data_IF_105013641234
#
_entry.id   IF_105013641234
#
_cell.length_a   1.000
_cell.length_b   1.000
_cell.length_c   1.000
_cell.angle_alpha   90.00
_cell.angle_beta   90.00
_cell.angle_gamma   90.00
#
_symmetry.space_group_name_H-M   'P 1'
#
loop_
_entity.id
_entity.type
_entity.pdbx_description
1 polymer ?
#
# COMPACT_ATOMS: atom_id res chain seq x y z
N UNK A 1 -20.64 -1.02 3.16
CA UNK A 1 -19.39 -1.76 3.53
C UNK A 1 -18.30 -1.35 2.88
N UNK A 2 -17.30 -0.63 3.79
CA UNK A 2 -15.60 0.06 3.12
C UNK A 2 -15.29 -0.96 2.44
N UNK A 3 -14.19 -1.12 1.38
CA UNK A 3 -13.93 -1.76 0.68
C UNK A 3 -12.48 -1.59 1.45
N UNK A 4 -11.86 -3.00 1.41
CA UNK A 4 -10.76 -3.09 2.79
C UNK A 4 -9.34 -3.75 1.48
N UNK A 5 -8.69 -2.79 2.03
CA UNK A 5 -7.15 -2.98 0.78
C UNK A 5 -6.38 -3.75 1.60
N UNK A 6 -5.68 -4.83 0.54
CA UNK A 6 -4.50 -5.37 0.78
C UNK A 6 -3.23 -4.64 0.52
N UNK A 7 -2.34 -5.04 1.43
CA UNK A 7 -1.03 -4.31 1.03
C UNK A 7 -0.47 -4.34 0.16
N UNK A 8 -0.70 -5.62 -1.14
CA UNK A 8 -0.21 -5.26 -2.46
C UNK A 8 -0.53 -4.35 -3.60
N UNK A 9 -1.79 -4.01 -2.71
CA UNK A 9 -2.55 -2.45 -3.61
C UNK A 9 -1.86 -1.24 -3.44
N UNK A 10 -0.74 -0.64 -2.55
CA UNK A 10 -0.59 0.02 -2.10
C UNK A 10 1.00 0.43 -2.59
N UNK A 11 0.83 1.51 -3.50
CA UNK A 11 1.87 2.07 -4.15
C UNK A 11 2.88 2.75 -3.27
N UNK A 12 4.45 1.83 -2.85
CA UNK A 12 5.23 2.00 -2.56
C UNK A 12 6.64 2.62 -3.54
N UNK A 13 6.20 2.78 -4.51
CA UNK A 13 7.12 3.62 -5.72
C UNK A 13 7.26 5.39 -5.57
N UNK A 14 8.05 5.94 -3.86
CA UNK A 14 8.64 7.05 -3.92
C UNK A 14 10.00 7.54 -4.45
N UNK A 15 10.28 6.33 -4.35
CA UNK A 15 11.78 6.58 -4.85
C UNK A 15 12.46 7.36 -6.49
N UNK A 16 11.82 7.07 -7.35
CA UNK A 16 12.15 7.63 -8.68
C UNK A 16 12.01 9.02 -8.38
N UNK A 17 10.78 9.87 -7.78
CA UNK A 17 10.23 11.19 -7.66
C UNK A 17 11.48 11.43 -6.83
N UNK A 18 11.76 11.18 -5.32
CA UNK A 18 12.89 11.41 -4.87
C UNK A 18 13.79 11.85 -5.22
N UNK A 19 14.49 10.78 -6.56
CA UNK A 19 15.77 10.95 -6.83
C UNK A 19 15.43 12.01 -7.97
N UNK A 20 14.58 12.34 -8.58
CA UNK A 20 13.89 13.18 -9.50
C UNK A 20 14.30 14.77 -8.91
N UNK A 21 13.87 14.97 -7.57
CA UNK A 21 13.88 16.18 -7.04
C UNK A 21 15.17 16.32 -6.53
N UNK A 22 16.41 15.39 -6.08
CA UNK A 22 17.19 15.74 -6.10
C UNK A 22 18.04 16.16 -7.13
N UNK A 23 17.91 15.14 -7.98
CA UNK A 23 19.17 15.74 -9.22
C UNK A 23 18.45 16.72 -9.52
N UNK A 24 16.85 17.50 -9.61
CA UNK A 24 16.83 19.09 -9.74
C UNK A 24 17.49 20.10 -9.06
N UNK A 25 17.32 19.77 -8.21
CA UNK A 25 18.21 20.80 -6.92
C UNK A 25 19.03 20.70 -7.30
N UNK A 26 20.30 19.49 -7.32
CA UNK A 26 21.99 19.26 -7.67
C UNK A 26 21.76 20.64 -8.73
N UNK A 27 20.92 20.39 -10.04
CA UNK A 27 21.45 20.98 -11.26
C UNK A 27 21.21 22.21 -10.88
N UNK A 28 19.97 22.63 -9.54
CA UNK A 28 20.01 24.42 -9.60
C UNK A 28 20.98 25.01 -9.64
N UNK A 29 21.68 24.11 -8.24
CA UNK A 29 22.73 24.98 -7.36
C UNK A 29 23.94 24.63 -8.30
N UNK A 30 24.09 23.79 -9.15
CA UNK A 30 25.10 23.82 -9.94
C UNK A 30 25.06 25.36 -11.04
N UNK A 31 23.96 25.27 -11.64
CA UNK A 31 23.62 26.28 -12.62
C UNK A 31 23.77 27.79 -11.36
N UNK A 32 23.42 28.14 -10.51
CA UNK A 32 23.76 29.32 -9.71
C UNK A 32 25.35 29.54 -9.29
N UNK A 33 25.56 28.73 -9.29
CA UNK A 33 27.19 28.59 -9.34
C UNK A 33 28.02 29.30 -10.27
N UNK A 34 27.66 28.49 -11.55
CA UNK A 34 27.82 29.05 -12.92
C UNK A 34 27.58 30.10 -14.11
N UNK A 35 26.37 30.71 -12.88
CA UNK A 35 25.75 31.61 -13.39
C UNK A 35 26.74 33.16 -13.16
N UNK A 36 27.41 33.01 -12.00
CA UNK A 36 28.28 33.76 -11.84
C UNK A 36 29.86 33.85 -13.17
N UNK A 37 29.28 33.19 -13.96
CA UNK A 37 30.36 32.87 -14.72
C UNK A 37 29.84 32.60 -16.23
N UNK A 38 28.79 32.59 -16.57
CA UNK A 38 28.22 32.45 -18.13
C UNK A 38 26.81 32.68 -18.47
N UNK A 39 26.16 33.61 -18.97
CA UNK A 39 25.48 34.36 -19.56
C UNK A 39 24.99 34.12 -20.51
N UNK A 40 25.07 32.55 -20.70
CA UNK A 40 24.78 31.91 -21.84
C UNK A 40 24.11 30.08 -21.84
N UNK A 41 22.64 29.97 -20.94
CA UNK A 41 22.19 28.96 -21.16
C UNK A 41 20.10 29.02 -21.06
N UNK A 42 19.86 28.54 -22.33
CA UNK A 42 18.48 29.07 -22.86
C UNK A 42 17.14 28.25 -21.97
N UNK A 43 16.96 28.78 -20.48
CA UNK A 43 16.06 28.16 -19.41
C UNK A 43 15.49 29.27 -18.94
N UNK A 44 14.37 29.86 -18.14
CA UNK A 44 14.54 30.90 -17.63
C UNK A 44 14.64 30.08 -16.34
N UNK A 45 15.59 30.98 -15.20
CA UNK A 45 15.40 29.89 -13.91
C UNK A 45 14.08 30.24 -13.10
N UNK A 46 13.11 31.19 -13.23
CA UNK A 46 12.35 30.84 -13.15
C UNK A 46 11.27 29.59 -13.33
N UNK A 47 11.68 28.89 -14.27
CA UNK A 47 11.16 27.79 -14.55
C UNK A 47 11.35 26.67 -14.14
N UNK A 48 12.60 26.22 -13.98
CA UNK A 48 13.45 25.02 -13.65
C UNK A 48 12.91 24.99 -11.57
N UNK A 49 12.80 25.98 -11.38
CA UNK A 49 12.86 26.40 -9.80
C UNK A 49 10.99 26.11 -9.32
N UNK A 50 10.18 26.41 -10.85
CA UNK A 50 9.19 25.95 -10.33
C UNK A 50 9.03 24.37 -10.72
N UNK A 51 9.57 24.00 -11.62
CA UNK A 51 9.43 22.19 -12.09
C UNK A 51 10.07 21.35 -10.63
N UNK A 52 11.00 21.96 -9.83
CA UNK A 52 11.31 21.60 -8.75
C UNK A 52 10.39 21.68 -7.44
N UNK A 53 9.63 22.81 -7.62
CA UNK A 53 8.30 22.79 -6.36
C UNK A 53 7.49 22.22 -6.97
N UNK A 54 6.99 21.53 -8.19
CA UNK A 54 6.06 20.95 -8.80
C UNK A 54 6.14 19.91 -8.35
N UNK A 55 7.34 19.01 -8.41
CA UNK A 55 7.89 17.72 -8.29
C UNK A 55 7.91 17.04 -6.43
N UNK A 56 8.20 18.52 -5.80
CA UNK A 56 7.99 18.09 -4.36
C UNK A 56 6.32 18.29 -3.95
N UNK A 57 5.83 19.15 -4.64
CA UNK A 57 4.25 19.13 -4.41
C UNK A 57 3.44 17.73 -4.45
N UNK A 58 4.12 16.78 -5.90
CA UNK A 58 3.31 15.76 -5.99
C UNK A 58 4.05 14.42 -5.12
N UNK A 59 5.07 14.89 -4.51
CA UNK A 59 5.61 13.53 -3.79
C UNK A 59 4.98 13.74 -2.24
N UNK A 60 4.56 14.93 -1.77
CA UNK A 60 4.00 15.29 -0.69
C UNK A 60 2.32 14.73 -0.65
N UNK A 61 1.40 14.99 -2.30
CA UNK A 61 0.29 14.07 -2.27
C UNK A 61 0.40 12.92 -2.21
N UNK A 62 1.27 12.53 -3.08
CA UNK A 62 1.59 10.72 -2.97
C UNK A 62 1.85 10.13 -1.72
N UNK A 63 2.61 10.85 -0.73
CA UNK A 63 2.86 10.72 0.60
C UNK A 63 1.23 10.60 1.41
N UNK A 64 0.30 11.75 1.31
CA UNK A 64 -0.99 12.05 1.60
C UNK A 64 -1.90 10.92 1.25
N UNK A 65 -1.43 10.69 0.07
CA UNK A 65 -2.47 9.58 -0.29
C UNK A 65 -2.45 8.00 0.06
N UNK A 66 -0.71 7.83 0.06
CA UNK A 66 -0.36 6.76 1.20
C UNK A 66 -0.57 6.44 2.39
N UNK A 67 -0.74 7.28 3.12
CA UNK A 67 -1.39 7.08 5.11
C UNK A 67 -2.79 7.28 4.63
N UNK A 68 -3.38 7.69 3.86
CA UNK A 68 -4.70 7.58 3.64
C UNK A 68 -5.06 5.79 3.45
N UNK A 69 -4.13 5.13 2.48
CA UNK A 69 -4.39 4.06 1.69
C UNK A 69 -3.84 3.11 3.26
N UNK A 70 -2.90 3.10 3.80
CA UNK A 70 -1.80 2.55 4.88
C UNK A 70 -3.48 2.54 6.29
N UNK A 71 -4.17 3.61 6.68
CA UNK A 71 -5.60 3.47 7.31
C UNK A 71 -6.46 2.54 7.12
N UNK A 72 -6.75 2.27 5.41
CA UNK A 72 -7.34 0.76 4.86
C UNK A 72 -7.18 0.03 4.90
N UNK A 73 -5.80 -0.59 4.90
CA UNK A 73 -5.34 -1.70 5.19
C UNK A 73 -5.97 -2.65 6.23
N UNK A 74 -6.83 -4.12 5.75
CA UNK A 74 -7.19 -4.99 6.58
C UNK A 74 -6.40 -5.42 7.63
N UNK A 75 -6.98 -5.13 9.21
CA UNK A 75 -6.21 -5.78 10.41
C UNK A 75 -6.01 -4.80 11.03
N UNK A 76 -5.14 -3.37 10.03
CA UNK A 76 -4.36 -2.34 10.85
C UNK A 76 -4.55 -1.73 12.23
N UNK A 77 -5.98 -1.49 12.64
CA UNK A 77 -6.60 -1.77 13.84
C UNK A 77 -6.65 -2.48 14.61
N UNK A 78 -5.57 -4.32 14.65
CA UNK A 78 -5.83 -4.61 15.41
C UNK A 78 -4.17 -5.64 15.54
N UNK A 79 -3.81 -5.54 17.02
CA UNK A 79 -2.38 -6.06 16.77
C UNK A 79 -2.45 -7.33 16.07
N UNK A 80 -0.94 -7.68 16.39
CA UNK A 80 -0.38 -9.20 15.66
C UNK A 80 -0.96 -10.56 16.52
N UNK A 81 -1.19 -10.13 17.91
CA UNK A 81 -1.47 -10.84 18.62
C UNK A 81 -3.04 -11.04 18.54
N UNK A 82 -3.75 -10.42 18.63
CA UNK A 82 -5.29 -10.40 17.84
C UNK A 82 -5.58 -10.63 16.54
N UNK A 83 -4.50 -10.26 15.50
CA UNK A 83 -5.15 -11.13 14.68
C UNK A 83 -4.85 -12.75 14.20
N UNK A 84 -3.59 -13.37 14.73
CA UNK A 84 -3.38 -14.78 15.42
C UNK A 84 -4.20 -15.31 16.15
N UNK A 85 -4.82 -15.29 17.38
CA UNK A 85 -5.60 -15.37 17.99
C UNK A 85 -7.41 -15.62 17.18
N UNK A 86 -7.43 -14.42 16.19
CA UNK A 86 -8.67 -14.29 15.17
C UNK A 86 -8.50 -15.87 14.42
N UNK A 87 -6.93 -15.76 13.86
CA UNK A 87 -7.13 -16.66 12.99
C UNK A 87 -7.21 -18.61 13.15
N UNK A 88 -6.70 -18.42 14.97
CA UNK A 88 -7.01 -19.79 15.56
C UNK A 88 -8.45 -20.03 15.97
N UNK A 89 -9.14 -18.77 16.24
CA UNK A 89 -10.52 -18.90 16.62
C UNK A 89 -10.89 -19.85 15.13
N UNK A 90 -10.92 -19.67 14.16
CA UNK A 90 -11.53 -19.21 12.68
C UNK A 90 -10.74 -20.95 12.25
N UNK A 91 -9.73 -21.32 12.48
CA UNK A 91 -9.16 -22.65 12.36
C UNK A 91 -10.27 -23.64 13.23
N UNK A 92 -10.56 -23.28 14.38
CA UNK A 92 -11.33 -24.40 15.24
C UNK A 92 -12.54 -24.33 14.56
N UNK A 93 -13.26 -23.27 14.22
CA UNK A 93 -14.69 -23.10 13.55
C UNK A 93 -14.64 -23.79 12.29
N UNK A 94 -13.79 -24.33 11.40
CA UNK A 94 -13.55 -24.83 10.16
C UNK A 94 -13.77 -26.50 10.62
N UNK A 95 -12.90 -26.89 12.08
CA UNK A 95 -12.86 -28.48 12.21
C UNK A 95 -14.93 -28.55 13.36
N UNK A 96 -14.75 -27.70 14.00
CA UNK A 96 -16.19 -28.17 14.41
C UNK A 96 -17.30 -27.90 12.82
N UNK A 97 -17.30 -26.94 12.49
CA UNK A 97 -18.37 -26.98 10.63
C UNK A 97 -17.90 -28.36 10.34
N UNK A 98 -16.95 -28.97 9.82
CA UNK A 98 -16.60 -30.12 9.29
C UNK A 98 -16.94 -31.32 10.12
N UNK A 99 -17.01 -31.52 11.21
CA UNK A 99 -16.92 -32.40 11.97
C UNK A 99 -18.82 -32.53 12.24
N UNK A 100 -19.40 -31.80 12.40
CA UNK A 100 -21.07 -31.70 12.57
C UNK A 100 -21.51 -31.70 10.67
N UNK A 101 -20.69 -31.43 9.66
CA UNK A 101 -21.31 -31.72 8.28
C UNK A 101 -21.09 -33.75 8.48
N UNK A 102 -19.87 -33.71 8.73
CA UNK A 102 -19.36 -35.35 9.00
C UNK A 102 -21.00 -35.90 9.79
N UNK A 103 -21.24 -35.55 10.95
CA UNK A 103 -22.60 -35.99 11.98
C UNK A 103 -23.52 -36.47 10.87
N UNK A 104 -23.73 -35.38 10.42
CA UNK A 104 -25.35 -34.95 9.40
C UNK A 104 -24.98 -36.02 8.47
N UNK A 105 -23.84 -36.06 7.72
CA UNK A 105 -23.82 -37.01 6.59
C UNK A 105 -24.19 -38.42 7.54
N UNK A 106 -23.42 -39.33 8.53
CA UNK A 106 -23.56 -40.86 8.55
C UNK A 106 -24.84 -40.50 9.42
N UNK A 107 -25.53 -39.57 9.84
CA UNK A 107 -26.60 -39.74 10.39
C UNK A 107 -28.01 -39.35 10.12
N UNK A 108 -27.71 -39.15 8.54
CA UNK A 108 -29.25 -38.86 7.85
C UNK A 108 -29.61 -40.13 7.44
N UNK A 109 -30.94 -40.29 8.16
CA UNK A 109 -31.78 -41.82 8.08
C UNK A 109 -31.96 -42.13 6.02
N UNK A 110 -31.95 -41.36 5.13
CA UNK A 110 -31.89 -40.76 4.05
C UNK A 110 -31.03 -41.37 2.90
N UNK A 111 -29.84 -41.35 3.45
CA UNK A 111 -28.15 -42.24 2.93
C UNK A 111 -28.45 -43.49 1.95
N UNK A 112 -28.78 -42.95 0.56
CA UNK A 112 -28.81 -44.08 -0.22
C UNK A 112 -27.59 -45.37 -0.26
N UNK A 113 -26.64 -44.73 -0.01
CA UNK A 113 -25.01 -45.26 0.07
C UNK A 113 -24.86 -45.93 1.10
N UNK A 114 -25.76 -45.92 2.66
CA UNK A 114 -25.56 -46.63 3.81
C UNK A 114 -26.36 -47.69 3.58
N UNK A 115 -26.11 -48.94 3.09
CA UNK A 115 -26.91 -50.16 2.75
C UNK A 115 -26.81 -50.78 4.21
N UNK A 116 -27.76 -50.90 4.57
CA UNK A 116 -28.00 -52.24 5.74
C UNK A 116 -27.78 -53.76 5.38
#
# INVERSE_FOLDING_TARGET
MSKSLSVDEINTEFLPLIYDIIRSYERDSHELSSLAQKSLSMRDPQQSTNDCNTKMQALRDQFNQFRQQVLQINGIAVTKEEQLKSLDALRQQLVMKRDLLIKYKNSCPFDPNNKI
#
